data_IF_137237036425
#
_entry.id   IF_137237036425
#
_cell.length_a   1.000
_cell.length_b   1.000
_cell.length_c   1.000
_cell.angle_alpha   90.00
_cell.angle_beta   90.00
_cell.angle_gamma   90.00
#
_symmetry.space_group_name_H-M   'P 1'
#
loop_
_entity.id
_entity.type
_entity.pdbx_description
1 polymer ?
#
# COMPACT_ATOMS: atom_id res chain seq x y z
N UNK A 1 45.67 49.83 31.84
CA UNK A 1 45.74 49.12 30.82
C UNK A 1 44.73 47.63 30.70
N UNK A 2 44.69 46.78 31.84
CA UNK A 2 44.38 45.90 31.83
C UNK A 2 42.59 45.58 32.17
N UNK A 3 41.84 46.76 32.28
CA UNK A 3 40.49 46.87 31.49
C UNK A 3 39.94 46.63 30.27
N UNK A 4 40.55 47.01 29.81
CA UNK A 4 40.17 47.01 28.23
C UNK A 4 40.69 46.10 27.11
N UNK A 5 41.74 44.71 27.80
CA UNK A 5 41.74 44.23 27.02
C UNK A 5 40.79 42.90 27.49
N UNK A 6 40.03 43.15 28.90
CA UNK A 6 38.59 42.52 29.36
C UNK A 6 37.30 42.22 28.35
N UNK A 7 37.15 43.48 27.93
CA UNK A 7 36.15 44.29 26.89
C UNK A 7 36.43 43.73 25.74
N UNK A 8 37.50 43.70 24.95
CA UNK A 8 37.88 43.53 23.59
C UNK A 8 37.86 41.84 23.63
N UNK A 9 38.02 41.18 24.77
CA UNK A 9 38.01 39.82 24.42
C UNK A 9 36.70 39.22 24.57
N UNK A 10 35.74 39.74 25.44
CA UNK A 10 34.09 39.36 25.37
C UNK A 10 33.34 39.97 24.19
N UNK A 11 34.25 40.88 23.56
CA UNK A 11 33.45 41.21 22.03
C UNK A 11 33.85 40.31 20.87
N UNK A 12 35.06 39.46 20.94
CA UNK A 12 35.05 38.04 19.88
C UNK A 12 34.83 37.28 19.99
N UNK A 13 34.13 36.96 21.10
CA UNK A 13 33.59 35.63 21.72
C UNK A 13 31.14 35.75 21.22
N UNK A 14 31.41 36.52 21.36
CA UNK A 14 29.87 36.85 21.05
C UNK A 14 29.23 36.52 19.57
N UNK A 15 30.33 35.98 18.46
CA UNK A 15 30.06 35.60 16.72
C UNK A 15 29.77 33.95 17.17
N UNK A 16 30.76 33.68 18.25
CA UNK A 16 30.58 32.05 18.01
C UNK A 16 29.24 31.25 18.65
N UNK A 17 28.26 32.41 19.13
CA UNK A 17 27.06 31.52 19.90
C UNK A 17 25.89 32.25 19.22
N UNK A 18 26.12 32.39 18.08
CA UNK A 18 24.72 32.27 16.54
C UNK A 18 24.40 30.88 17.03
N UNK A 19 22.99 30.82 17.49
CA UNK A 19 22.47 29.56 17.53
C UNK A 19 22.43 29.56 16.00
N UNK A 20 23.32 28.02 15.85
CA UNK A 20 22.44 27.46 14.80
C UNK A 20 20.71 27.21 14.53
N UNK A 21 20.16 28.08 14.22
CA UNK A 21 18.62 27.39 14.08
C UNK A 21 18.47 27.02 13.19
N UNK A 22 18.85 25.70 12.80
CA UNK A 22 18.76 24.76 11.95
C UNK A 22 16.72 25.41 12.43
N UNK A 23 16.62 25.53 11.18
CA UNK A 23 15.29 25.82 10.76
C UNK A 23 14.76 24.57 10.88
N UNK A 24 13.89 23.78 11.65
CA UNK A 24 13.76 22.88 11.28
C UNK A 24 12.68 22.97 10.60
N UNK A 25 12.33 22.54 8.85
CA UNK A 25 11.69 23.08 7.96
C UNK A 25 10.63 21.99 8.44
N UNK A 26 9.53 22.88 8.50
CA UNK A 26 8.26 22.16 9.33
C UNK A 26 8.11 20.92 8.04
N UNK A 27 7.65 19.86 8.23
CA UNK A 27 7.06 18.72 7.81
C UNK A 27 5.67 18.90 6.74
N UNK A 28 5.53 18.69 5.81
CA UNK A 28 6.20 18.69 4.88
C UNK A 28 6.37 20.14 4.10
N UNK A 29 7.62 20.64 3.49
CA UNK A 29 7.62 21.37 3.17
C UNK A 29 8.10 21.45 1.43
N UNK A 30 7.72 20.19 0.66
CA UNK A 30 7.55 19.58 -0.82
C UNK A 30 6.29 18.78 -0.34
N UNK A 31 5.94 18.79 -2.19
CA UNK A 31 5.18 17.56 -2.17
C UNK A 31 5.26 16.22 -1.98
N UNK A 32 4.28 15.58 -0.97
CA UNK A 32 4.38 13.82 -0.68
C UNK A 32 3.68 13.22 -2.12
N UNK A 33 4.60 12.17 -2.93
CA UNK A 33 4.34 11.26 -3.75
C UNK A 33 3.80 10.20 -2.60
N UNK A 34 2.73 9.77 -3.29
CA UNK A 34 1.83 9.05 -3.47
C UNK A 34 1.61 7.18 -4.24
N UNK A 35 2.30 6.53 -4.18
CA UNK A 35 2.67 5.20 -5.10
C UNK A 35 1.13 4.63 -4.86
N UNK A 36 0.82 4.35 -6.43
CA UNK A 36 -0.32 2.98 -6.02
C UNK A 36 -0.06 2.60 -7.18
N UNK A 37 0.14 1.16 -6.40
CA UNK A 37 0.87 0.15 -7.23
C UNK A 37 -0.67 -0.84 -7.86
N UNK A 38 -1.43 0.08 -8.57
CA UNK A 38 -2.63 -0.65 -9.66
C UNK A 38 -2.42 0.34 -10.69
N UNK A 39 -3.53 0.01 -11.65
CA UNK A 39 -4.25 0.76 -12.67
C UNK A 39 -4.57 2.17 -12.21
N UNK A 40 -4.46 3.32 -13.01
CA UNK A 40 -5.05 4.48 -12.86
C UNK A 40 -6.67 4.39 -13.09
N UNK A 41 -8.10 4.55 -12.18
CA UNK A 41 -9.20 4.35 -12.41
C UNK A 41 -9.91 3.55 -11.73
N UNK A 42 -9.05 2.17 -11.45
CA UNK A 42 -9.11 0.93 -10.36
C UNK A 42 -9.68 1.90 -8.60
N UNK A 43 -10.64 0.95 -8.33
CA UNK A 43 -10.99 1.13 -7.27
C UNK A 43 -9.74 1.38 -5.73
N UNK A 44 -8.50 1.31 -5.90
CA UNK A 44 -7.69 1.86 -5.04
C UNK A 44 -6.60 2.82 -5.70
N UNK A 45 -6.88 3.42 -6.81
CA UNK A 45 -7.03 4.57 -7.19
C UNK A 45 -7.34 5.70 -7.04
N UNK A 46 -8.76 5.48 -6.94
CA UNK A 46 -10.20 5.99 -6.43
C UNK A 46 -10.37 6.67 -5.06
N UNK A 47 -9.64 5.72 -4.01
CA UNK A 47 -9.68 5.35 -3.01
C UNK A 47 -8.16 6.70 -2.46
N UNK A 48 -7.25 6.16 -3.27
CA UNK A 48 -6.05 6.45 -3.21
C UNK A 48 -6.16 8.53 -3.49
N UNK A 49 -7.06 8.57 -4.59
CA UNK A 49 -7.47 9.86 -4.89
C UNK A 49 -8.24 10.64 -3.75
N UNK A 50 -9.67 10.49 -2.89
CA UNK A 50 -9.95 11.02 -1.93
C UNK A 50 -9.17 11.22 -1.06
N UNK A 51 -8.18 10.01 -0.47
CA UNK A 51 -7.38 10.06 0.54
C UNK A 51 -6.21 11.29 0.52
N UNK A 52 -5.76 11.20 -0.50
CA UNK A 52 -5.02 12.54 -1.24
C UNK A 52 -4.78 13.57 -1.13
N UNK A 53 -6.39 13.76 -1.88
CA UNK A 53 -6.92 15.16 -1.77
C UNK A 53 -7.32 15.97 -0.10
N UNK A 54 -7.47 15.15 0.90
CA UNK A 54 -7.76 15.44 1.92
C UNK A 54 -6.56 15.24 2.39
N UNK A 55 -5.19 14.70 2.80
CA UNK A 55 -4.22 14.90 3.40
C UNK A 55 -3.50 16.15 2.90
N UNK A 56 -3.66 16.62 1.39
CA UNK A 56 -3.16 17.69 0.79
C UNK A 56 -3.40 19.22 1.64
N UNK A 57 -5.17 18.72 1.59
CA UNK A 57 -5.69 20.03 2.36
C UNK A 57 -5.07 19.99 4.26
N UNK A 58 -4.81 18.81 4.57
CA UNK A 58 -4.17 18.87 5.98
C UNK A 58 -2.59 19.12 5.94
N UNK A 59 -2.12 19.01 5.03
CA UNK A 59 -0.86 18.94 4.91
C UNK A 59 -0.43 20.10 4.99
N UNK A 60 -1.11 20.82 4.11
CA UNK A 60 -0.69 22.31 3.10
C UNK A 60 0.20 22.29 2.06
N UNK A 61 0.02 20.98 1.77
CA UNK A 61 1.70 20.53 0.58
C UNK A 61 0.43 19.62 -0.11
N UNK A 62 0.70 19.46 -1.47
CA UNK A 62 0.12 18.53 -2.79
C UNK A 62 0.80 17.34 -2.46
N UNK A 63 -0.26 16.41 -2.81
CA UNK A 63 0.06 14.45 -2.44
C UNK A 63 -0.32 14.34 -3.90
N UNK A 64 0.48 13.83 -4.25
CA UNK A 64 0.46 13.35 -5.63
C UNK A 64 0.27 11.94 -6.01
N UNK A 65 -0.59 11.77 -7.02
CA UNK A 65 -1.28 9.93 -6.97
C UNK A 65 0.19 9.58 -7.97
N UNK A 66 1.20 8.49 -7.74
CA UNK A 66 1.80 8.37 -9.13
C UNK A 66 1.63 6.58 -8.87
N UNK A 67 0.62 6.16 -9.83
CA UNK A 67 0.33 4.53 -10.40
C UNK A 67 0.96 3.87 -10.90
N UNK A 68 1.81 3.15 -10.62
CA UNK A 68 3.13 1.97 -10.50
C UNK A 68 2.21 0.48 -10.47
N UNK A 69 1.45 -0.09 -11.69
CA UNK A 69 0.73 -1.10 -11.44
C UNK A 69 1.88 -2.31 -12.40
N UNK A 70 1.91 -3.65 -12.00
CA UNK A 70 2.59 -4.83 -12.83
C UNK A 70 3.09 -5.76 -11.19
N UNK A 71 3.06 -6.98 -11.74
CA UNK A 71 3.07 -8.03 -10.71
C UNK A 71 2.19 -8.36 -9.61
N UNK A 72 0.96 -7.76 -9.65
CA UNK A 72 -0.05 -8.18 -8.46
C UNK A 72 0.66 -6.81 -7.38
N UNK A 73 1.35 -5.89 -7.72
CA UNK A 73 1.24 -4.29 -6.75
C UNK A 73 2.52 -4.94 -6.46
N UNK A 74 3.75 -5.54 -6.40
CA UNK A 74 4.64 -5.58 -6.33
C UNK A 74 5.61 -4.63 -6.59
N UNK A 75 5.57 -3.89 -8.34
CA UNK A 75 6.75 -3.14 -9.04
C UNK A 75 6.39 -1.88 -7.63
N UNK A 76 5.29 -1.50 -7.73
CA UNK A 76 4.95 0.12 -6.95
C UNK A 76 5.27 -0.23 -5.37
N UNK A 77 5.25 -1.36 -4.65
CA UNK A 77 5.42 -1.41 -3.89
C UNK A 77 6.95 -1.55 -3.33
N UNK A 78 7.99 -2.32 -4.38
CA UNK A 78 8.96 -2.47 -4.32
C UNK A 78 9.66 -0.94 -4.47
N UNK A 79 9.17 0.08 -5.60
CA UNK A 79 9.75 1.43 -5.53
C UNK A 79 9.62 2.11 -3.65
N UNK A 80 8.38 2.11 -3.42
CA UNK A 80 8.27 2.45 -1.84
C UNK A 80 9.31 1.77 -0.71
N UNK A 81 9.13 0.79 -0.91
CA UNK A 81 10.49 -0.09 -0.23
C UNK A 81 12.24 0.53 -0.07
N UNK A 82 12.63 0.77 -1.56
CA UNK A 82 13.53 1.83 -1.93
C UNK A 82 13.42 3.24 -1.51
N UNK A 83 12.57 3.33 -1.16
CA UNK A 83 12.66 5.44 -1.48
C UNK A 83 13.28 5.31 0.24
N UNK A 84 13.51 6.97 -0.17
CA UNK A 84 14.48 7.86 1.37
C UNK A 84 13.19 7.14 2.17
N UNK A 85 13.42 6.97 3.31
CA UNK A 85 12.59 7.07 4.85
C UNK A 85 12.30 8.67 5.08
N UNK A 86 12.01 9.19 4.20
CA UNK A 86 12.07 10.69 4.87
C UNK A 86 10.41 11.49 4.97
N UNK A 87 9.50 10.72 4.63
CA UNK A 87 8.18 10.65 4.95
C UNK A 87 7.97 11.27 3.38
N UNK A 88 8.36 11.46 3.04
CA UNK A 88 7.46 11.85 1.49
C UNK A 88 7.49 11.16 -0.07
N UNK A 89 7.51 9.97 0.60
CA UNK A 89 7.07 8.45 -0.75
C UNK A 89 5.90 7.71 0.53
N UNK A 90 4.68 7.74 -0.06
CA UNK A 90 3.48 7.07 0.90
C UNK A 90 3.14 5.87 -0.40
N UNK A 91 2.84 4.51 0.48
CA UNK A 91 2.34 3.45 -0.38
C UNK A 91 0.75 3.32 -0.04
N UNK A 92 -0.07 3.68 -0.86
CA UNK A 92 -1.41 3.13 -0.74
C UNK A 92 -1.70 1.31 -1.43
N UNK A 93 -1.89 0.38 -0.56
CA UNK A 93 -1.81 -0.36 -1.45
C UNK A 93 -3.09 -1.37 -0.77
N UNK A 94 -3.36 -2.54 -1.61
CA UNK A 94 -4.24 -3.91 -0.79
C UNK A 94 -2.95 -4.62 0.02
N UNK A 95 -3.79 -5.39 0.78
CA UNK A 95 -3.28 -6.44 1.95
C UNK A 95 -1.84 -7.51 0.80
N UNK A 96 -2.78 -8.24 0.30
CA UNK A 96 -1.90 -9.35 -0.84
C UNK A 96 -0.15 -9.44 -0.87
N UNK A 97 -0.20 -8.41 -1.68
CA UNK A 97 1.25 -7.90 -1.86
C UNK A 97 2.17 -8.52 -0.35
N UNK A 98 1.77 -7.39 0.86
CA UNK A 98 2.12 -7.44 1.91
C UNK A 98 1.85 -8.91 2.85
N UNK A 99 1.03 -9.15 3.07
CA UNK A 99 0.36 -10.19 3.79
C UNK A 99 0.35 -11.46 3.12
N UNK A 100 0.60 -11.85 2.16
CA UNK A 100 0.42 -13.35 1.60
C UNK A 100 1.80 -13.91 0.90
N UNK A 101 2.18 -12.79 -0.02
CA UNK A 101 3.18 -13.00 -1.71
C UNK A 101 4.14 -13.56 -0.96
N UNK A 102 4.63 -13.02 0.41
CA UNK A 102 5.84 -14.11 1.11
C UNK A 102 5.83 -15.23 1.25
N UNK A 103 4.71 -15.41 1.21
CA UNK A 103 4.65 -16.69 1.56
C UNK A 103 4.27 -17.57 0.98
N UNK A 104 3.95 -18.10 -0.54
CA UNK A 104 3.80 -18.59 -1.85
C UNK A 104 4.55 -18.09 -3.27
N UNK A 105 4.93 -16.80 -3.01
CA UNK A 105 6.21 -16.01 -4.34
C UNK A 105 7.21 -16.01 -3.85
N UNK A 106 8.09 -17.03 -4.61
CA UNK A 106 9.82 -17.13 -4.75
C UNK A 106 10.46 -16.27 -4.51
N UNK A 107 10.49 -14.77 -5.23
CA UNK A 107 10.64 -13.91 -4.92
C UNK A 107 10.20 -12.56 -4.70
N UNK A 108 10.04 -12.02 -3.67
CA UNK A 108 9.36 -11.04 -3.60
C UNK A 108 10.72 -10.06 -3.05
N UNK A 109 10.73 -8.54 -3.99
CA UNK A 109 11.82 -8.38 -3.53
C UNK A 109 11.94 -7.01 -2.60
N UNK A 110 11.01 -6.91 -1.67
CA UNK A 110 11.10 -6.25 0.03
C UNK A 110 10.72 -7.40 0.53
N UNK A 111 11.19 -6.66 2.16
CA UNK A 111 10.62 -7.55 3.12
C UNK A 111 9.53 -6.79 4.00
N UNK A 112 8.12 -6.78 3.93
CA UNK A 112 7.30 -6.57 4.16
C UNK A 112 6.90 -5.72 5.88
N UNK A 113 8.13 -6.46 6.60
CA UNK A 113 8.02 -5.88 8.06
C UNK A 113 8.99 -5.04 8.27
N UNK A 114 10.33 -4.79 7.38
CA UNK A 114 11.11 -3.86 7.52
C UNK A 114 11.31 -3.38 6.85
N UNK A 115 10.85 -2.83 5.85
CA UNK A 115 11.03 -2.04 4.07
C UNK A 115 9.87 -1.06 4.32
N UNK A 116 8.88 -0.90 5.25
CA UNK A 116 7.86 -0.22 5.13
C UNK A 116 7.70 0.04 6.73
N UNK A 117 7.08 1.25 7.52
CA UNK A 117 6.49 2.41 8.01
C UNK A 117 5.11 1.69 8.51
N UNK A 118 4.42 0.94 8.73
CA UNK A 118 2.50 1.15 8.78
C UNK A 118 2.24 2.41 9.19
N UNK A 119 1.03 2.98 8.49
CA UNK A 119 0.52 4.36 8.89
C UNK A 119 -1.13 3.97 9.76
N UNK A 120 -1.93 3.52 8.92
CA UNK A 120 -3.47 3.02 8.67
C UNK A 120 -3.95 1.95 7.98
N UNK A 121 -5.03 1.27 8.38
CA UNK A 121 -5.51 1.01 6.99
C UNK A 121 -6.74 1.64 6.84
N UNK A 122 -6.67 2.13 5.97
CA UNK A 122 -7.84 3.14 5.56
C UNK A 122 -8.90 2.94 5.33
N UNK A 123 -9.24 1.63 4.59
CA UNK A 123 -10.52 0.76 4.72
C UNK A 123 -10.38 -0.08 4.32
N UNK A 124 -11.98 -1.57 4.60
CA UNK A 124 -11.68 -2.69 4.28
C UNK A 124 -12.83 -3.14 3.20
N UNK A 125 -13.07 -3.35 1.81
CA UNK A 125 -14.17 -3.70 1.06
C UNK A 125 -14.70 -5.36 1.25
N UNK A 126 -15.41 -5.42 1.48
CA UNK A 126 -15.72 -6.65 1.68
C UNK A 126 -15.65 -7.51 -0.25
N UNK A 127 -15.95 -8.78 -0.15
CA UNK A 127 -15.95 -9.73 -1.57
C UNK A 127 -17.06 -9.92 -1.40
N UNK A 128 -17.19 -10.17 -2.94
CA UNK A 128 -19.00 -11.25 -3.01
C UNK A 128 -18.34 -12.34 -4.34
N UNK A 129 -18.60 -13.30 -4.27
CA UNK A 129 -18.87 -14.16 -5.06
C UNK A 129 -20.20 -14.03 -5.84
N UNK A 130 -20.15 -13.72 -7.16
CA UNK A 130 -20.73 -13.76 -8.25
C UNK A 130 -21.44 -14.86 -9.10
N UNK A 131 -22.61 -15.31 -9.40
CA UNK A 131 -22.20 -16.73 -10.55
C UNK A 131 -23.36 -15.94 -11.51
N UNK A 132 -22.91 -16.63 -13.01
CA UNK A 132 -23.68 -16.85 -14.18
C UNK A 132 -25.57 -16.80 -13.75
N UNK A 133 -26.41 -16.21 -14.32
CA UNK A 133 -27.67 -16.94 -14.05
C UNK A 133 -28.05 -18.62 -14.23
N UNK A 134 -27.40 -19.21 -15.48
CA UNK A 134 -27.42 -20.03 -16.03
C UNK A 134 -26.93 -21.22 -14.90
N UNK A 135 -26.18 -21.10 -13.48
CA UNK A 135 -26.04 -21.89 -12.83
C UNK A 135 -26.87 -21.88 -11.79
N UNK A 136 -27.62 -22.83 -11.52
CA UNK A 136 -28.84 -23.47 -10.68
C UNK A 136 -28.39 -23.33 -9.03
N UNK A 137 -28.09 -21.97 -8.74
CA UNK A 137 -27.57 -21.97 -7.18
C UNK A 137 -27.45 -20.69 -6.43
N UNK A 138 -28.61 -20.39 -5.29
CA UNK A 138 -28.59 -19.15 -5.21
C UNK A 138 -27.90 -18.91 -3.54
N UNK A 139 -27.15 -19.94 -3.42
CA UNK A 139 -26.52 -19.55 -2.02
C UNK A 139 -25.22 -20.11 -1.83
N UNK A 140 -24.60 -20.24 -0.99
CA UNK A 140 -22.68 -20.64 -1.18
C UNK A 140 -22.98 -21.82 -1.31
N UNK A 141 -23.82 -22.40 -0.44
CA UNK A 141 -24.10 -23.87 0.25
C UNK A 141 -24.29 -24.29 -0.93
N UNK A 142 -25.55 -24.27 -1.66
CA UNK A 142 -25.32 -24.87 -2.78
C UNK A 142 -24.36 -24.83 -3.80
N UNK A 143 -23.23 -23.54 -4.15
CA UNK A 143 -22.03 -23.54 -5.15
C UNK A 143 -21.74 -24.22 -4.85
N UNK A 144 -21.47 -24.84 -3.15
CA UNK A 144 -20.62 -25.55 -2.55
C UNK A 144 -20.62 -27.43 -3.22
N UNK A 145 -21.96 -27.36 -2.66
CA UNK A 145 -23.14 -28.99 -3.23
C UNK A 145 -22.95 -29.27 -4.71
N UNK A 146 -22.90 -27.90 -5.55
CA UNK A 146 -22.85 -28.37 -6.79
C UNK A 146 -21.51 -28.45 -7.03
N UNK A 147 -20.52 -27.47 -6.35
CA UNK A 147 -19.22 -27.94 -7.25
C UNK A 147 -18.62 -29.23 -6.67
N UNK A 148 -19.21 -30.02 -6.08
CA UNK A 148 -18.85 -30.88 -5.34
C UNK A 148 -19.37 -32.41 -5.77
N UNK A 149 -20.47 -32.24 -7.04
CA UNK A 149 -21.09 -33.17 -7.63
C UNK A 149 -20.35 -32.93 -9.23
N UNK A 150 -19.27 -31.62 -8.93
CA UNK A 150 -18.78 -31.70 -10.62
C UNK A 150 -17.46 -30.67 -9.98
N UNK A 151 -16.51 -31.98 -10.09
CA UNK A 151 -15.40 -31.31 -9.85
C UNK A 151 -14.40 -30.87 -11.04
N UNK A 152 -13.77 -30.36 -11.16
CA UNK A 152 -13.32 -29.23 -12.21
C UNK A 152 -13.77 -28.62 -13.27
N UNK A 153 -15.13 -28.63 -13.34
CA UNK A 153 -16.48 -28.11 -14.21
C UNK A 153 -16.49 -26.13 -14.01
N UNK A 154 -16.39 -25.89 -12.67
CA UNK A 154 -16.49 -24.71 -12.43
C UNK A 154 -14.97 -24.22 -12.47
N UNK A 155 -15.33 -22.51 -13.01
CA UNK A 155 -13.88 -21.87 -12.79
C UNK A 155 -14.44 -20.72 -12.22
N UNK A 156 -13.18 -20.09 -12.21
CA UNK A 156 -14.14 -18.58 -10.91
C UNK A 156 -12.58 -17.83 -11.89
N UNK A 157 -13.37 -16.48 -12.20
CA UNK A 157 -12.76 -15.30 -12.37
C UNK A 157 -12.34 -14.37 -10.95
N UNK A 158 -11.13 -13.48 -11.74
CA UNK A 158 -10.58 -12.84 -10.57
C UNK A 158 -9.49 -11.35 -11.61
N UNK A 159 -8.90 -10.59 -10.73
CA UNK A 159 -8.22 -9.05 -11.43
C UNK A 159 -6.76 -10.06 -11.59
N UNK A 160 -6.92 -10.83 -11.33
CA UNK A 160 -5.04 -11.80 -11.52
C UNK A 160 -4.80 -12.42 -10.31
N UNK A 161 -3.11 -13.40 -11.22
CA UNK A 161 -2.79 -14.25 -9.92
C UNK A 161 -2.18 -13.16 -8.96
N UNK A 162 -2.25 -13.62 -7.83
CA UNK A 162 -1.71 -12.44 -6.72
C UNK A 162 -2.77 -11.88 -5.97
N UNK A 163 -4.18 -11.92 -6.70
CA UNK A 163 -5.21 -10.93 -5.83
C UNK A 163 -5.87 -11.89 -4.93
N UNK A 164 -6.44 -11.01 -4.03
CA UNK A 164 -7.63 -11.34 -2.96
C UNK A 164 -8.49 -11.82 -3.45
N UNK A 165 -9.21 -11.76 -4.60
CA UNK A 165 -10.12 -11.98 -5.11
C UNK A 165 -9.29 -14.29 -5.19
N UNK A 166 -8.28 -14.36 -6.06
CA UNK A 166 -8.10 -15.50 -6.01
C UNK A 166 -7.67 -16.37 -4.84
N UNK A 167 -7.21 -15.35 -4.13
CA UNK A 167 -6.69 -15.78 -2.21
C UNK A 167 -8.38 -16.22 -1.47
N UNK A 168 -9.30 -15.36 -1.79
CA UNK A 168 -10.56 -16.27 -1.60
C UNK A 168 -10.86 -17.74 -2.10
N UNK A 169 -11.23 -17.49 -3.57
CA UNK A 169 -11.33 -18.73 -4.53
C UNK A 169 -10.35 -20.13 -3.62
N UNK A 170 -9.48 -19.46 -3.79
CA UNK A 170 -8.42 -20.56 -2.98
C UNK A 170 -9.00 -21.34 -2.01
N UNK A 171 -9.33 -20.38 -1.29
CA UNK A 171 -9.65 -20.77 0.40
C UNK A 171 -10.68 -20.85 0.55
N UNK A 172 -11.83 -21.25 -0.44
CA UNK A 172 -13.05 -21.54 -0.66
C UNK A 172 -13.23 -22.93 -1.02
N UNK A 173 -11.94 -23.65 -2.13
CA UNK A 173 -12.21 -24.34 -2.33
C UNK A 173 -11.32 -25.43 -1.37
N UNK A 174 -10.15 -24.92 -0.29
CA UNK A 174 -9.84 -25.57 0.40
C UNK A 174 -10.48 -25.96 1.81
N UNK A 175 -11.51 -25.15 2.22
CA UNK A 175 -12.37 -25.01 3.28
C UNK A 175 -13.29 -26.19 2.77
N UNK A 176 -13.68 -25.80 1.85
CA UNK A 176 -15.19 -26.72 1.34
C UNK A 176 -14.61 -27.69 0.62
N UNK A 177 -13.70 -28.58 0.45
CA UNK A 177 -13.35 -29.38 -0.06
C UNK A 177 -13.49 -29.32 -1.55
N UNK A 178 -13.53 -28.40 -2.46
CA UNK A 178 -14.03 -28.70 -3.65
C UNK A 178 -12.74 -28.15 -5.06
N UNK A 179 -12.97 -28.11 -5.93
CA UNK A 179 -11.74 -27.98 -7.08
C UNK A 179 -12.98 -27.44 -7.99
N UNK A 180 -12.39 -25.71 -7.80
CA UNK A 180 -12.45 -24.91 -8.73
C UNK A 180 -11.63 -23.94 -9.80
N UNK A 181 -11.60 -23.99 -10.98
CA UNK A 181 -10.43 -23.46 -11.70
C UNK A 181 -10.17 -21.76 -11.81
N UNK A 182 -8.94 -21.65 -11.48
CA UNK A 182 -8.71 -20.26 -11.23
C UNK A 182 -8.65 -19.85 -13.06
N UNK A 183 -9.29 -19.28 -13.41
CA UNK A 183 -9.10 -18.34 -14.34
C UNK A 183 -8.30 -16.76 -14.29
N UNK A 184 -7.42 -16.08 -14.10
CA UNK A 184 -6.84 -14.98 -14.38
C UNK A 184 -7.34 -13.93 -14.94
#
# INVERSE_FOLDING_TARGET
MRTIRLTVMSLLLAPLLAPLLVMAQAFPSKPVRMVVPYAAGGATDTVARAVGNRLSEALGQPVVIDNRGGAGGMIGSDIVAKAAPDGYTLLLTVGPPHSAFPFFMKNVPFDTVRDFAPIIIVGTAPQSIVVHPSLPVTSVKELVDYAKKNPGKLSFGTSGVGSSQQMGGLLLNRAAGIDMVHVA
#
